data_IF_240618402908
#
_entry.id   IF_240618402908
#
_cell.length_a   1.000
_cell.length_b   1.000
_cell.length_c   1.000
_cell.angle_alpha   90.00
_cell.angle_beta   90.00
_cell.angle_gamma   90.00
#
_symmetry.space_group_name_H-M   'P 1'
#
loop_
_entity.id
_entity.type
_entity.pdbx_description
1 polymer ?
#
# COMPACT_ATOMS: atom_id res chain seq x y z
N UNK A 1 0.34 16.43 20.81
CA UNK A 1 0.89 16.23 19.47
C UNK A 1 0.31 15.10 19.39
N UNK A 2 -0.66 15.07 18.14
CA UNK A 2 -1.59 13.83 16.96
C UNK A 2 0.39 13.26 16.84
N UNK A 3 0.31 11.89 16.57
CA UNK A 3 1.29 11.01 16.37
C UNK A 3 0.50 9.89 15.27
N UNK A 4 -1.04 10.09 15.20
CA UNK A 4 -1.57 9.38 13.81
C UNK A 4 -0.56 9.83 12.80
N UNK A 5 -0.40 8.77 11.89
CA UNK A 5 0.29 8.89 10.18
C UNK A 5 -1.06 9.40 9.41
N UNK A 6 -2.38 9.28 9.45
CA UNK A 6 -3.07 9.86 8.92
C UNK A 6 -3.36 11.10 9.11
N UNK A 7 -3.06 12.06 10.32
CA UNK A 7 -3.29 13.01 10.40
C UNK A 7 -2.03 14.19 9.47
N UNK A 8 -1.18 13.99 9.70
CA UNK A 8 0.03 13.85 8.67
C UNK A 8 -0.58 13.73 7.25
N UNK A 9 -1.25 12.79 6.75
CA UNK A 9 -1.57 12.29 5.55
C UNK A 9 -2.84 13.56 4.62
N UNK A 10 -3.52 13.41 6.36
CA UNK A 10 -4.99 14.32 5.78
C UNK A 10 -4.59 15.70 5.52
N UNK A 11 -3.37 16.53 6.18
CA UNK A 11 -2.79 17.72 6.24
C UNK A 11 -2.86 18.06 4.84
N UNK A 12 -1.76 16.96 3.98
CA UNK A 12 -1.11 16.92 2.84
C UNK A 12 -2.85 16.64 2.04
N UNK A 13 -3.14 15.85 2.14
CA UNK A 13 -4.65 15.58 1.41
C UNK A 13 -5.66 17.28 0.95
N UNK A 14 -5.94 17.80 2.18
CA UNK A 14 -6.47 19.16 2.32
C UNK A 14 -5.45 20.15 1.38
N UNK A 15 -4.68 20.14 1.42
CA UNK A 15 -3.21 21.17 0.82
C UNK A 15 -3.57 20.63 -1.10
N UNK A 16 -3.36 19.90 -1.17
CA UNK A 16 -3.45 19.15 -2.73
C UNK A 16 -4.72 19.11 -2.92
N UNK A 17 -5.92 19.14 -2.17
CA UNK A 17 -7.37 19.24 -2.59
C UNK A 17 -7.48 18.46 -3.97
N UNK A 18 -8.53 18.82 -4.80
CA UNK A 18 -8.78 17.59 -6.36
C UNK A 18 -7.31 18.07 -7.00
N UNK A 19 -6.03 17.79 -6.70
CA UNK A 19 -5.23 17.27 -7.21
C UNK A 19 -5.13 15.90 -7.19
N UNK A 20 -4.44 15.09 -8.76
CA UNK A 20 -4.72 13.76 -8.66
C UNK A 20 -3.98 12.92 -7.54
N UNK A 21 -4.53 11.97 -6.96
CA UNK A 21 -3.92 11.26 -5.77
C UNK A 21 -3.41 9.76 -6.71
N UNK A 22 -4.62 9.15 -7.01
CA UNK A 22 -4.31 7.44 -8.06
C UNK A 22 -5.21 7.69 -9.44
N UNK A 23 -4.55 7.12 -10.25
CA UNK A 23 -4.92 6.84 -11.95
C UNK A 23 -4.94 5.77 -11.76
N UNK A 24 -5.77 5.07 -12.60
CA UNK A 24 -5.88 3.31 -12.53
C UNK A 24 -6.05 3.06 -14.42
N UNK A 25 -5.55 2.18 -14.97
CA UNK A 25 -5.11 1.91 -16.00
C UNK A 25 -6.70 2.08 -17.22
N UNK A 26 -7.62 2.11 -16.21
CA UNK A 26 -8.86 1.77 -16.70
C UNK A 26 -9.95 3.24 -16.69
N UNK A 27 -9.00 4.45 -16.81
CA UNK A 27 -9.28 5.09 -16.39
C UNK A 27 -9.93 5.89 -15.33
N UNK A 28 -10.06 5.51 -14.04
CA UNK A 28 -10.85 5.80 -12.90
C UNK A 28 -9.65 6.71 -11.96
N UNK A 29 -10.19 7.71 -11.75
CA UNK A 29 -9.45 9.16 -11.16
C UNK A 29 -9.69 8.86 -9.50
N UNK A 30 -9.20 9.46 -8.97
CA UNK A 30 -9.45 9.51 -7.34
C UNK A 30 -7.95 11.00 -6.89
N UNK A 31 -9.15 11.80 -6.28
CA UNK A 31 -8.24 13.08 -6.10
C UNK A 31 -7.65 13.33 -4.62
N UNK A 32 -7.30 14.12 -4.04
CA UNK A 32 -6.89 13.58 -2.64
C UNK A 32 -8.16 14.41 -1.69
N UNK A 33 -8.95 14.88 -2.49
CA UNK A 33 -10.16 15.11 -1.55
C UNK A 33 -10.78 13.90 -1.82
N UNK A 34 -10.93 13.27 -2.84
CA UNK A 34 -11.76 12.00 -2.77
C UNK A 34 -11.00 10.88 -2.05
N UNK A 35 -9.71 11.00 -1.79
CA UNK A 35 -8.99 9.65 -0.76
C UNK A 35 -9.43 10.50 0.35
N UNK A 36 -9.30 11.73 1.02
CA UNK A 36 -9.76 12.20 1.85
C UNK A 36 -11.68 11.79 2.62
N UNK A 37 -12.40 11.99 1.58
CA UNK A 37 -13.88 11.93 1.80
C UNK A 37 -13.87 10.51 1.98
N UNK A 38 -13.26 9.37 1.04
CA UNK A 38 -13.42 8.23 0.57
C UNK A 38 -13.39 7.67 2.13
N UNK A 39 -12.18 7.71 2.61
CA UNK A 39 -11.20 7.39 3.69
C UNK A 39 -12.42 7.37 5.02
N UNK A 40 -12.89 8.79 4.98
CA UNK A 40 -14.09 9.37 6.28
C UNK A 40 -15.25 8.29 6.21
N UNK A 41 -15.88 8.11 4.97
CA UNK A 41 -17.11 7.43 4.45
C UNK A 41 -16.73 5.64 5.29
N UNK A 42 -15.76 5.18 5.02
CA UNK A 42 -14.81 3.47 5.17
C UNK A 42 -14.72 3.53 6.55
N UNK A 43 -13.97 5.12 7.32
CA UNK A 43 -13.68 4.79 8.74
C UNK A 43 -15.26 4.77 9.42
N UNK A 44 -16.67 5.33 8.69
CA UNK A 44 -17.58 5.54 9.75
C UNK A 44 -17.77 3.93 9.86
N UNK A 45 -17.89 2.78 8.79
CA UNK A 45 -18.27 1.53 8.31
C UNK A 45 -17.57 1.05 9.17
N UNK A 46 -15.96 1.24 9.63
CA UNK A 46 -15.33 0.40 10.57
C UNK A 46 -15.76 0.53 11.98
N UNK A 47 -16.01 1.85 12.40
CA UNK A 47 -16.48 1.57 13.07
C UNK A 47 -18.14 1.33 13.66
N UNK A 48 -18.70 1.14 12.24
CA UNK A 48 -20.08 0.79 12.72
C UNK A 48 -19.65 -1.06 12.88
N UNK A 49 -18.91 -1.81 12.19
CA UNK A 49 -18.86 -2.87 12.32
C UNK A 49 -18.39 -3.19 13.47
N UNK A 50 -17.68 -2.18 14.91
CA UNK A 50 -17.15 -2.53 16.11
C UNK A 50 -15.85 -2.69 15.99
N UNK A 51 -14.91 -2.16 15.04
CA UNK A 51 -13.29 -1.78 14.66
C UNK A 51 -13.27 -0.71 16.03
N UNK A 52 -12.41 -1.07 17.07
CA UNK A 52 -12.00 0.46 18.36
C UNK A 52 -10.65 0.76 17.91
N UNK A 53 -10.09 1.51 18.54
CA UNK A 53 -8.52 1.95 18.52
C UNK A 53 -8.04 0.42 18.50
N UNK A 54 -6.76 0.41 18.37
CA UNK A 54 -5.61 -0.77 18.33
C UNK A 54 -6.38 -1.69 18.16
N UNK A 55 -7.54 -1.84 17.56
CA UNK A 55 -7.94 -3.38 16.98
C UNK A 55 -7.19 -3.60 15.39
N UNK A 56 -6.76 -5.14 15.16
CA UNK A 56 -6.79 -5.37 14.04
C UNK A 56 -7.54 -5.37 13.30
N UNK A 57 -7.04 -5.03 11.56
CA UNK A 57 -7.84 -5.30 10.85
C UNK A 57 -7.52 -6.21 9.48
N UNK A 58 -7.79 -7.29 9.70
CA UNK A 58 -7.04 -8.08 8.23
C UNK A 58 -7.75 -8.09 7.19
N UNK A 59 -6.72 -7.79 6.28
CA UNK A 59 -7.53 -7.49 4.92
C UNK A 59 -6.05 -8.43 3.66
N UNK A 60 -7.10 -9.04 3.19
CA UNK A 60 -6.49 -10.18 1.85
C UNK A 60 -7.74 -9.95 0.59
N UNK A 61 -7.42 -8.36 0.14
CA UNK A 61 -7.65 -8.65 -0.98
C UNK A 61 -7.06 -8.22 -2.07
N UNK A 62 -7.26 -7.67 -3.56
CA UNK A 62 -6.52 -7.50 -4.59
C UNK A 62 -6.70 -6.59 -4.83
N UNK A 63 -4.89 -5.95 -5.20
CA UNK A 63 -4.62 -4.37 -5.41
C UNK A 63 -6.10 -3.71 -6.25
N UNK A 64 -6.55 -2.57 -5.46
CA UNK A 64 -7.45 -1.54 -5.48
C UNK A 64 -7.10 -0.38 -4.99
N UNK A 65 -7.32 1.05 -6.06
CA UNK A 65 -7.80 2.02 -5.06
C UNK A 65 -8.63 2.29 -3.65
N UNK A 66 -9.53 1.13 -4.26
CA UNK A 66 -10.58 0.94 -2.48
C UNK A 66 -9.53 0.42 -1.03
N UNK A 67 -8.49 -0.50 -1.67
CA UNK A 67 -7.34 -0.93 -0.46
C UNK A 67 -6.79 -0.24 -0.02
N UNK A 68 -6.48 0.85 -0.67
CA UNK A 68 -5.79 1.84 0.19
C UNK A 68 -6.80 3.27 0.78
N UNK A 69 -7.63 3.12 0.24
CA UNK A 69 -8.79 4.08 1.19
C UNK A 69 -8.75 3.31 1.84
N UNK A 70 -9.58 2.06 2.28
CA UNK A 70 -9.12 1.42 3.41
C UNK A 70 -8.13 1.44 4.67
N UNK A 71 -7.33 1.16 3.79
CA UNK A 71 -5.70 1.21 4.71
C UNK A 71 -6.24 2.86 5.42
N UNK A 72 -6.08 3.95 4.72
CA UNK A 72 -6.22 4.93 5.45
C UNK A 72 -7.48 5.44 6.52
N UNK A 73 -8.42 4.59 6.02
CA UNK A 73 -9.61 4.55 7.07
C UNK A 73 -9.07 3.82 8.40
N UNK A 74 -8.36 2.88 8.29
CA UNK A 74 -8.18 2.49 9.14
C UNK A 74 -7.36 2.83 10.16
N UNK A 75 -5.85 3.32 10.04
CA UNK A 75 -5.04 4.93 10.57
C UNK A 75 -6.12 5.61 11.17
N UNK A 76 -7.06 6.26 10.41
CA UNK A 76 -8.00 7.16 10.77
C UNK A 76 -8.46 7.01 11.99
N UNK A 77 -9.06 5.73 12.34
CA UNK A 77 -9.42 5.65 13.41
C UNK A 77 -8.66 5.13 14.77
N UNK A 78 -7.20 4.95 14.23
CA UNK A 78 -6.71 4.43 14.77
C UNK A 78 -6.30 2.84 15.29
N UNK A 79 -7.16 2.10 14.10
CA UNK A 79 -6.86 0.48 13.95
C UNK A 79 -5.58 0.26 13.27
N UNK A 80 -4.97 -1.20 13.77
CA UNK A 80 -3.71 -1.59 13.05
C UNK A 80 -3.79 -2.19 11.75
N UNK A 81 -3.73 -1.82 10.69
CA UNK A 81 -3.82 -2.24 9.24
C UNK A 81 -2.70 -4.13 9.23
N UNK A 82 -3.57 -4.57 8.55
CA UNK A 82 -3.22 -6.61 8.64
C UNK A 82 -2.90 -6.70 7.55
N UNK A 83 -2.18 -6.30 6.70
CA UNK A 83 -2.32 -6.58 5.03
C UNK A 83 -1.29 -8.43 4.38
N UNK A 84 -2.39 -9.50 4.45
CA UNK A 84 -1.99 -10.68 3.85
C UNK A 84 -2.03 -10.78 2.53
N UNK A 85 -1.01 -11.11 1.94
CA UNK A 85 -0.66 -11.89 0.95
C UNK A 85 -1.94 -12.74 0.13
N UNK A 86 -2.31 -12.32 -1.34
CA UNK A 86 -3.60 -13.31 -1.43
C UNK A 86 -3.17 -14.48 -1.84
N UNK A 87 -2.61 -15.30 -1.86
CA UNK A 87 -2.01 -16.29 -2.16
C UNK A 87 -1.37 -17.20 -0.73
N UNK A 88 -1.94 -16.49 0.12
CA UNK A 88 -1.86 -16.91 1.38
C UNK A 88 -2.63 -18.56 1.66
N UNK A 89 -3.17 -19.81 1.91
CA UNK A 89 -3.90 -20.79 1.63
C UNK A 89 -4.70 -20.70 3.30
N UNK A 90 -5.59 -21.22 2.98
CA UNK A 90 -6.75 -21.38 4.53
C UNK A 90 -6.25 -21.10 5.74
N UNK A 91 -5.00 -22.54 5.94
CA UNK A 91 -4.28 -22.86 6.65
C UNK A 91 -3.40 -21.54 6.98
N UNK A 92 -2.65 -21.05 6.74
CA UNK A 92 -2.26 -20.20 6.92
C UNK A 92 -2.04 -18.80 7.76
N UNK A 93 -3.78 -18.41 6.41
CA UNK A 93 -4.86 -17.14 7.12
C UNK A 93 -5.25 -17.78 8.81
N UNK A 94 -5.65 -18.99 8.96
CA UNK A 94 -5.87 -19.52 10.12
C UNK A 94 -5.03 -19.31 11.51
N UNK A 95 -3.87 -19.31 10.89
CA UNK A 95 -2.55 -18.77 12.16
C UNK A 95 -2.52 -17.67 12.25
N UNK A 96 -2.74 -16.58 10.95
CA UNK A 96 -2.55 -15.32 11.45
C UNK A 96 -3.74 -14.27 11.83
N UNK A 97 -5.22 -15.04 11.49
CA UNK A 97 -5.82 -14.51 12.38
C UNK A 97 -6.61 -15.16 14.19
N UNK A 98 -5.47 -16.49 14.29
CA UNK A 98 -5.43 -16.95 15.62
C UNK A 98 -4.41 -16.53 16.36
N UNK A 99 -3.36 -15.65 15.83
CA UNK A 99 -1.85 -15.12 16.52
C UNK A 99 -2.38 -13.50 16.53
N UNK A 100 -3.25 -12.90 15.12
CA UNK A 100 -3.50 -11.28 15.46
C UNK A 100 -4.47 -11.23 15.92
N UNK A 101 -5.67 -12.15 16.14
CA UNK A 101 -6.86 -11.56 16.61
C UNK A 101 -7.35 -10.69 16.40
N UNK A 102 -8.18 -10.54 14.83
CA UNK A 102 -8.76 -8.70 14.48
C UNK A 102 -10.06 -8.69 14.88
N UNK A 103 -10.71 -7.61 14.65
CA UNK A 103 -11.75 -7.54 14.97
C UNK A 103 -12.66 -7.59 13.74
N UNK A 104 -12.07 -7.64 12.65
CA UNK A 104 -12.50 -7.62 11.45
C UNK A 104 -11.58 -8.10 10.13
N UNK A 105 -11.82 -9.36 9.36
CA UNK A 105 -11.65 -9.45 8.06
C UNK A 105 -12.22 -9.14 7.41
N UNK A 106 -11.02 -8.66 6.07
CA UNK A 106 -12.10 -8.27 5.12
C UNK A 106 -11.07 -9.10 3.69
N UNK A 107 -11.73 -10.01 2.46
CA UNK A 107 -11.61 -11.20 1.88
C UNK A 107 -11.96 -10.13 0.34
N UNK A 108 -11.71 -11.07 -0.34
CA UNK A 108 -12.35 -10.67 -1.63
C UNK A 108 -13.83 -11.48 -1.67
N UNK A 109 -14.57 -11.10 -2.49
CA UNK A 109 -15.95 -11.08 -2.52
C UNK A 109 -16.18 -12.91 -3.01
N UNK A 110 -15.36 -13.47 -3.99
CA UNK A 110 -15.68 -14.58 -4.16
C UNK A 110 -15.33 -15.74 -2.99
N UNK A 111 -14.09 -14.93 -1.85
CA UNK A 111 -13.71 -15.75 -0.95
C UNK A 111 -14.24 -16.10 0.19
N UNK A 112 -15.79 -15.31 0.35
CA UNK A 112 -16.19 -14.91 1.66
C UNK A 112 -16.52 -16.17 2.22
N UNK A 113 -17.34 -16.68 1.70
CA UNK A 113 -17.58 -18.42 2.42
C UNK A 113 -16.74 -19.45 2.79
N UNK A 114 -15.44 -19.33 2.10
CA UNK A 114 -13.99 -20.07 3.11
C UNK A 114 -13.77 -18.87 4.17
N UNK A 115 -13.92 -17.16 4.03
CA UNK A 115 -13.59 -16.44 5.15
C UNK A 115 -14.26 -16.25 6.29
N UNK A 116 -15.50 -16.55 5.99
CA UNK A 116 -16.58 -16.70 6.90
C UNK A 116 -16.55 -18.20 7.91
N UNK A 117 -15.50 -19.21 7.06
CA UNK A 117 -15.88 -20.50 8.12
C UNK A 117 -14.26 -20.39 8.58
N UNK A 118 -13.49 -19.80 8.37
CA UNK A 118 -12.03 -19.90 9.00
C UNK A 118 -12.35 -18.29 9.68
N UNK A 119 -13.06 -17.32 9.81
CA UNK A 119 -13.81 -16.53 10.89
C UNK A 119 -14.18 -17.26 12.12
N UNK A 120 -15.23 -17.97 11.60
CA UNK A 120 -15.66 -19.01 12.89
C UNK A 120 -14.79 -19.71 13.54
N UNK A 121 -13.68 -20.33 13.08
CA UNK A 121 -13.02 -21.46 13.29
C UNK A 121 -11.68 -20.33 14.38
N UNK A 122 -11.67 -19.13 14.36
CA UNK A 122 -10.32 -18.46 14.76
C UNK A 122 -11.06 -17.64 15.86
N UNK A 123 -12.24 -17.25 15.70
CA UNK A 123 -12.88 -16.28 16.74
C UNK A 123 -12.92 -14.93 16.11
N UNK A 124 -12.81 -14.81 15.25
CA UNK A 124 -12.50 -13.05 14.02
C UNK A 124 -14.43 -13.24 14.39
N UNK A 125 -14.97 -11.73 15.01
CA UNK A 125 -16.17 -11.38 14.83
C UNK A 125 -16.92 -11.45 13.66
N UNK A 126 -16.40 -10.47 12.72
CA UNK A 126 -16.44 -9.38 11.54
C UNK A 126 -15.94 -10.12 10.41
N UNK A 127 -16.62 -10.48 9.15
CA UNK A 127 -16.05 -10.48 7.83
C UNK A 127 -17.10 -9.76 6.76
N UNK A 128 -16.33 -8.89 5.85
CA UNK A 128 -16.68 -8.22 5.38
C UNK A 128 -16.15 -8.62 3.50
N UNK A 129 -16.41 -7.69 2.68
CA UNK A 129 -15.83 -8.23 1.32
C UNK A 129 -15.47 -6.62 0.75
N UNK A 130 -13.78 -6.97 -0.12
CA UNK A 130 -13.98 -5.99 -0.87
C UNK A 130 -12.97 -6.01 -2.46
N UNK A 131 -13.65 -5.59 -3.15
CA UNK A 131 -13.41 -5.96 -4.50
C UNK A 131 -12.87 -4.97 -5.01
N UNK A 132 -12.16 -4.97 -6.03
CA UNK A 132 -11.62 -4.10 -7.30
C UNK A 132 -12.45 -3.23 -7.87
N UNK A 133 -13.58 -2.79 -7.77
CA UNK A 133 -14.42 -1.86 -8.83
C UNK A 133 -15.43 -1.22 -7.82
N UNK A 134 -14.89 -0.65 -6.79
CA UNK A 134 -15.22 -0.23 -5.76
C UNK A 134 -16.76 -0.76 -5.33
N UNK A 135 -16.95 -2.39 -5.37
CA UNK A 135 -17.59 -2.86 -4.85
C UNK A 135 -17.33 -4.16 -3.72
N UNK A 136 -18.38 -5.08 -3.24
CA UNK A 136 -18.24 -5.57 -2.22
C UNK A 136 -19.03 -5.32 -0.91
N UNK A 137 -19.29 -5.95 0.06
CA UNK A 137 -19.98 -5.92 1.34
C UNK A 137 -19.49 -4.18 2.25
N UNK A 138 -18.29 -4.16 2.29
CA UNK A 138 -17.90 -3.24 2.91
C UNK A 138 -17.85 -1.95 1.99
N UNK A 139 -18.13 -1.74 0.79
CA UNK A 139 -18.20 -0.93 0.21
C UNK A 139 -20.01 -0.05 0.31
N UNK A 140 -20.67 -1.53 0.45
CA UNK A 140 -22.00 -1.06 0.47
C UNK A 140 -22.75 -0.75 1.70
N UNK A 141 -21.79 -0.92 2.93
CA UNK A 141 -21.53 -0.36 4.61
C UNK A 141 -21.24 0.72 4.17
N UNK A 142 -20.47 1.44 4.02
CA UNK A 142 -19.62 2.52 3.79
C UNK A 142 -20.45 3.91 3.05
N UNK A 143 -21.16 3.72 2.03
CA UNK A 143 -22.14 4.09 1.63
C UNK A 143 -23.27 4.65 2.31
N UNK A 144 -23.58 3.94 3.51
CA UNK A 144 -24.66 3.58 4.36
C UNK A 144 -24.73 4.42 5.60
N UNK A 145 -23.30 4.57 6.10
CA UNK A 145 -22.95 4.88 7.42
C UNK A 145 -22.14 6.77 7.09
N UNK A 146 -21.95 7.09 8.30
CA UNK A 146 -22.33 8.67 8.39
C UNK A 146 -20.88 8.64 8.46
N UNK A 147 -19.96 9.41 7.30
CA UNK A 147 -18.54 9.65 7.72
C UNK A 147 -18.27 10.20 9.10
N UNK A 148 -17.17 9.51 9.50
CA UNK A 148 -16.43 9.68 10.43
C UNK A 148 -15.20 10.79 10.02
N UNK A 149 -15.10 11.97 10.20
CA UNK A 149 -14.24 13.14 9.74
C UNK A 149 -12.79 13.46 11.23
N UNK A 150 -13.09 12.90 12.20
CA UNK A 150 -12.80 13.24 13.38
C UNK A 150 -11.23 12.17 12.73
N UNK A 151 -10.02 12.47 13.31
CA UNK A 151 -8.73 11.62 13.32
C UNK A 151 -8.33 11.33 15.03
N UNK A 152 -8.60 10.35 15.28
CA UNK A 152 -8.27 9.68 16.17
C UNK A 152 -6.72 10.00 16.97
N UNK A 153 -6.51 10.26 18.33
CA UNK A 153 -5.13 11.06 18.52
C UNK A 153 -4.57 9.68 18.87
N UNK A 154 -3.10 9.52 18.71
CA UNK A 154 -2.71 8.51 18.64
C UNK A 154 -1.07 9.20 19.51
N UNK A 155 -0.20 8.15 20.39
CA UNK A 155 0.81 8.17 20.17
C UNK A 155 1.59 8.12 19.38
N UNK A 156 3.08 8.38 19.47
CA UNK A 156 3.88 7.68 18.38
C UNK A 156 4.36 6.22 18.47
N UNK A 157 4.09 5.36 19.75
CA UNK A 157 4.24 4.04 19.56
C UNK A 157 3.14 3.16 19.62
N UNK A 158 1.97 3.72 19.09
CA UNK A 158 0.95 3.09 18.82
C UNK A 158 0.83 2.08 17.56
N UNK A 159 0.42 1.46 17.39
CA UNK A 159 0.60 0.18 16.69
C UNK A 159 -0.43 1.19 15.31
N UNK A 160 0.20 1.38 14.04
CA UNK A 160 -0.52 1.37 12.90
C UNK A 160 -0.77 0.24 11.59
N UNK A 161 0.37 -0.72 11.60
CA UNK A 161 0.33 -2.31 10.63
C UNK A 161 0.66 -2.99 11.86
N UNK A 162 0.56 -4.29 11.01
CA UNK A 162 1.19 -5.86 11.57
C UNK A 162 1.64 -6.06 9.85
N UNK A 163 2.98 -6.67 9.95
CA UNK A 163 2.83 -7.89 8.58
C UNK A 163 3.98 -8.70 8.92
N UNK A 164 3.41 -9.99 8.65
CA UNK A 164 3.41 -11.26 8.52
C UNK A 164 5.11 -10.94 7.78
N UNK A 165 6.15 -11.65 8.21
CA UNK A 165 7.49 -11.94 7.35
C UNK A 165 7.48 -13.71 7.90
N UNK A 166 8.29 -15.02 6.65
CA UNK A 166 8.67 -15.85 6.90
C UNK A 166 9.74 -15.82 7.71
N UNK A 167 9.54 -16.01 9.02
CA UNK A 167 10.76 -16.07 9.85
C UNK A 167 11.94 -17.23 9.63
N UNK A 168 12.90 -16.78 10.00
CA UNK A 168 14.19 -18.25 9.53
C UNK A 168 13.97 -18.84 10.69
N UNK A 169 13.14 -19.29 11.68
CA UNK A 169 12.68 -20.41 12.79
C UNK A 169 11.09 -21.35 12.55
N UNK A 170 10.92 -21.25 11.29
CA UNK A 170 9.91 -22.11 10.96
C UNK A 170 8.59 -21.29 10.71
N UNK A 171 7.84 -20.14 11.82
CA UNK A 171 6.92 -20.08 11.88
C UNK A 171 6.78 -18.31 11.33
N UNK A 172 6.03 -17.63 10.63
CA UNK A 172 5.72 -16.52 10.64
C UNK A 172 5.35 -15.97 11.20
N UNK A 173 6.32 -14.50 11.93
CA UNK A 173 6.21 -13.54 12.99
C UNK A 173 5.55 -12.36 12.44
N UNK A 174 4.50 -12.08 13.09
CA UNK A 174 3.97 -10.39 13.17
C UNK A 174 5.39 -9.18 13.31
N UNK A 175 5.33 -8.31 12.60
CA UNK A 175 6.48 -7.40 12.42
C UNK A 175 5.26 -6.55 12.60
N UNK A 176 5.40 -5.44 14.14
CA UNK A 176 4.53 -4.83 14.84
C UNK A 176 5.33 -2.81 14.23
N UNK A 177 4.86 -2.76 13.24
CA UNK A 177 4.95 -1.37 12.83
C UNK A 177 3.92 -0.48 13.42
N UNK A 178 4.89 0.63 14.15
CA UNK A 178 4.03 2.03 15.13
C UNK A 178 3.97 3.24 13.53
N UNK A 179 2.79 4.02 13.70
CA UNK A 179 2.97 5.47 13.60
C UNK A 179 4.25 6.01 13.09
N UNK A 180 5.15 6.12 14.37
CA UNK A 180 6.35 6.48 14.39
C UNK A 180 7.27 6.21 12.96
N UNK A 181 7.32 4.67 13.02
CA UNK A 181 8.40 4.06 12.39
C UNK A 181 6.83 3.87 10.70
N UNK A 182 6.73 4.17 10.03
CA UNK A 182 6.06 4.57 8.87
C UNK A 182 5.84 5.99 8.88
N UNK A 183 5.80 7.10 9.47
CA UNK A 183 5.89 8.29 9.63
C UNK A 183 7.68 8.73 9.14
N UNK A 184 8.54 8.46 10.10
CA UNK A 184 10.03 8.86 10.10
C UNK A 184 10.32 8.28 8.80
N UNK A 185 10.25 6.54 8.36
CA UNK A 185 10.49 6.10 7.02
C UNK A 185 10.13 6.88 5.67
N UNK A 186 8.61 7.03 5.76
CA UNK A 186 8.37 8.24 4.50
C UNK A 186 8.59 9.48 4.42
N UNK A 187 9.19 9.85 5.79
CA UNK A 187 9.77 11.22 5.89
C UNK A 187 11.26 11.45 5.24
N UNK A 188 11.67 10.19 5.61
CA UNK A 188 13.29 10.79 5.26
C UNK A 188 13.48 9.79 3.85
N UNK A 189 12.52 8.87 3.42
CA UNK A 189 12.92 8.52 1.65
C UNK A 189 12.35 9.83 0.72
N UNK A 190 11.33 10.66 1.12
CA UNK A 190 10.82 12.16 0.41
C UNK A 190 11.80 12.97 0.58
N UNK A 191 12.77 13.31 1.78
CA UNK A 191 13.92 14.13 1.85
C UNK A 191 14.94 13.71 0.61
N UNK A 192 15.25 12.20 0.93
CA UNK A 192 16.34 11.63 0.37
C UNK A 192 16.18 11.34 -1.27
N UNK A 193 15.32 10.99 -1.35
CA UNK A 193 14.98 10.96 -2.80
C UNK A 193 14.35 12.43 -3.62
N UNK A 194 13.93 13.32 -2.71
CA UNK A 194 13.42 14.74 -3.35
C UNK A 194 12.21 14.36 -4.29
N UNK A 195 11.48 13.16 -3.44
CA UNK A 195 10.21 13.46 -3.54
C UNK A 195 9.39 14.31 -3.79
N UNK A 196 8.45 14.93 -4.74
CA UNK A 196 7.94 16.07 -4.68
C UNK A 196 6.13 15.90 -5.17
N UNK A 197 5.42 16.83 -4.97
CA UNK A 197 4.58 17.40 -5.46
C UNK A 197 4.17 16.85 -7.05
N UNK A 198 5.17 17.20 -7.88
CA UNK A 198 5.24 17.15 -9.59
C UNK A 198 5.21 15.73 -10.07
N UNK A 199 6.01 15.03 -8.89
CA UNK A 199 6.09 13.40 -9.13
C UNK A 199 4.94 12.97 -9.63
N UNK A 200 5.05 11.63 -10.69
CA UNK A 200 4.36 10.99 -11.11
C UNK A 200 4.34 8.97 -10.74
N UNK A 201 4.36 8.59 -9.63
CA UNK A 201 5.03 7.38 -9.06
C UNK A 201 4.27 6.02 -10.48
N UNK A 202 5.31 5.59 -11.38
CA UNK A 202 4.61 3.98 -11.68
C UNK A 202 4.71 3.48 -10.48
N UNK A 203 2.99 2.57 -9.99
CA UNK A 203 3.17 1.49 -9.02
C UNK A 203 2.49 0.46 -9.58
N UNK A 204 3.50 -0.65 -9.65
CA UNK A 204 3.02 -1.97 -10.00
C UNK A 204 3.57 -3.06 -8.97
N UNK A 205 3.71 -2.48 -7.79
CA UNK A 205 4.44 -2.94 -6.36
C UNK A 205 3.07 -3.90 -5.79
N UNK A 206 2.91 -5.23 -5.07
CA UNK A 206 1.92 -5.22 -4.58
C UNK A 206 1.71 -4.71 -3.25
N UNK A 207 0.42 -4.23 -2.77
CA UNK A 207 0.31 -3.55 -1.79
C UNK A 207 0.03 -3.85 -0.42
N UNK A 208 0.29 -5.63 -0.03
CA UNK A 208 0.40 -6.78 1.12
C UNK A 208 1.83 -6.80 1.56
N UNK A 209 2.88 -6.10 0.84
CA UNK A 209 4.45 -5.74 1.16
C UNK A 209 4.66 -4.33 1.54
N UNK A 210 5.48 -4.24 2.70
CA UNK A 210 6.10 -3.19 3.32
C UNK A 210 6.50 -2.32 1.83
N UNK A 211 7.19 -2.49 0.96
CA UNK A 211 7.42 -2.04 -0.40
C UNK A 211 6.52 -1.08 -1.28
N UNK A 212 5.55 -1.79 -1.52
CA UNK A 212 4.45 -1.42 -2.19
C UNK A 212 3.26 -0.53 -1.52
N UNK A 213 2.93 -0.95 -0.01
CA UNK A 213 2.31 -0.15 0.98
C UNK A 213 3.10 1.32 1.55
N UNK A 214 3.88 0.86 2.29
CA UNK A 214 4.36 1.57 3.19
C UNK A 214 5.74 2.35 2.77
N UNK A 215 6.06 1.89 1.73
CA UNK A 215 7.07 2.62 0.90
C UNK A 215 6.45 3.58 -0.20
N UNK A 216 6.40 2.74 -1.23
CA UNK A 216 5.71 3.23 -2.46
C UNK A 216 4.49 4.46 -1.80
N UNK A 217 3.23 3.62 -1.25
CA UNK A 217 2.07 4.59 -1.13
C UNK A 217 2.23 5.68 0.03
N UNK A 218 2.99 5.75 0.90
CA UNK A 218 3.25 6.37 1.93
C UNK A 218 4.10 7.51 1.68
N UNK A 219 5.14 7.24 0.73
CA UNK A 219 6.10 8.15 -0.02
C UNK A 219 5.19 9.37 -0.96
N UNK A 220 4.57 8.63 -1.82
CA UNK A 220 3.20 9.47 -2.63
C UNK A 220 2.40 10.34 -1.53
N UNK A 221 1.53 10.04 -0.47
CA UNK A 221 0.63 10.54 0.00
C UNK A 221 1.77 12.07 0.53
N UNK A 222 2.54 11.65 1.07
CA UNK A 222 3.31 12.13 2.37
C UNK A 222 4.11 13.65 1.38
N UNK A 223 4.50 13.21 0.63
CA UNK A 223 5.08 14.51 -0.55
C UNK A 223 3.94 15.07 -1.38
N UNK A 224 2.24 15.00 -1.31
CA UNK A 224 1.19 14.75 -1.99
C UNK A 224 1.44 14.94 -3.97
N UNK A 225 2.70 13.75 -4.26
CA UNK A 225 2.64 12.88 -5.71
C UNK A 225 1.52 12.69 -5.89
N UNK A 226 1.62 12.08 -7.12
CA UNK A 226 0.49 11.11 -7.92
C UNK A 226 1.09 9.35 -7.65
N UNK A 227 0.35 8.78 -8.84
CA UNK A 227 0.54 7.54 -9.04
C UNK A 227 -0.33 7.13 -9.97
N UNK A 228 0.18 6.71 -11.18
CA UNK A 228 -0.04 5.11 -12.06
C UNK A 228 -0.34 3.75 -11.16
N UNK A 229 -1.48 3.46 -10.91
CA UNK A 229 -1.66 2.68 -9.59
C UNK A 229 -2.20 1.36 -10.45
N UNK A 230 -0.80 0.28 -11.25
CA UNK A 230 -1.72 -0.86 -11.94
C UNK A 230 -1.42 -1.98 -10.67
N UNK A 231 -2.65 -3.05 -11.30
CA UNK A 231 -2.73 -4.06 -10.48
C UNK A 231 -1.80 -5.42 -10.03
N UNK A 232 -0.30 -5.01 -11.54
CA UNK A 232 0.39 -6.20 -11.35
C UNK A 232 1.49 -5.59 -11.98
N UNK A 233 2.47 -6.22 -12.40
CA UNK A 233 3.75 -5.48 -13.36
C UNK A 233 3.02 -6.11 -14.74
N UNK A 234 3.07 -5.64 -15.61
CA UNK A 234 2.81 -5.69 -16.79
C UNK A 234 3.86 -4.98 -17.44
N UNK A 235 4.70 -5.45 -18.41
CA UNK A 235 5.75 -4.61 -19.68
C UNK A 235 5.22 -3.83 -20.47
N UNK A 236 4.42 -4.30 -21.30
CA UNK A 236 3.45 -3.45 -22.43
C UNK A 236 2.87 -2.55 -21.57
N UNK A 237 1.94 -2.25 -20.46
CA UNK A 237 1.56 -1.16 -19.94
C UNK A 237 2.77 -0.42 -18.66
N UNK A 238 3.74 -1.16 -18.57
CA UNK A 238 4.74 -0.24 -17.89
C UNK A 238 5.50 0.48 -19.19
N UNK A 239 5.64 -0.25 -20.48
CA UNK A 239 6.24 1.03 -21.41
C UNK A 239 5.19 2.07 -22.04
N UNK A 240 3.86 1.79 -21.86
CA UNK A 240 3.01 3.32 -22.06
C UNK A 240 3.11 3.99 -20.84
N UNK A 241 3.40 3.48 -19.64
CA UNK A 241 3.33 4.96 -18.78
C UNK A 241 4.71 5.49 -18.49
N UNK A 242 5.41 5.01 -19.04
CA UNK A 242 6.82 5.45 -18.69
C UNK A 242 7.03 6.69 -19.15
N UNK A 243 7.15 7.34 -20.40
CA UNK A 243 6.06 8.69 -21.18
C UNK A 243 5.83 9.66 -20.11
N UNK A 244 5.33 9.23 -19.28
CA UNK A 244 4.28 9.83 -18.05
C UNK A 244 4.42 9.73 -16.95
N UNK A 245 5.65 9.06 -16.43
CA UNK A 245 5.48 9.06 -15.21
C UNK A 245 6.85 9.49 -15.22
N UNK A 246 7.36 10.02 -13.12
CA UNK A 246 8.70 10.27 -12.96
C UNK A 246 9.52 9.14 -12.35
N UNK A 247 8.74 8.51 -11.45
CA UNK A 247 9.01 8.08 -10.32
C UNK A 247 8.81 6.41 -10.99
N UNK A 248 9.58 5.53 -10.90
CA UNK A 248 9.56 4.13 -10.74
C UNK A 248 9.59 3.30 -9.59
N UNK A 249 9.04 2.37 -8.45
CA UNK A 249 9.75 1.58 -7.71
C UNK A 249 9.33 0.33 -8.31
N UNK A 250 10.49 -0.92 -8.03
CA UNK A 250 10.56 -2.33 -8.67
C UNK A 250 10.82 -2.66 -7.61
N UNK A 251 10.86 -4.52 -8.47
CA UNK A 251 12.04 -5.97 -7.75
C UNK A 251 12.40 -5.78 -8.98
N UNK A 252 14.33 -6.37 -8.47
CA UNK A 252 14.98 -7.06 -9.66
C UNK A 252 14.52 -7.09 -10.62
N UNK A 253 13.45 -8.12 -10.77
CA UNK A 253 12.53 -9.39 -11.64
C UNK A 253 11.68 -8.12 -12.34
N UNK A 254 11.49 -6.84 -12.37
CA UNK A 254 10.47 -6.08 -13.23
C UNK A 254 12.16 -5.40 -13.73
N UNK A 255 13.09 -5.21 -13.59
CA UNK A 255 14.05 -4.51 -14.43
C UNK A 255 14.66 -4.97 -15.20
N UNK A 256 14.92 -6.61 -14.60
CA UNK A 256 15.44 -8.20 -15.63
C UNK A 256 14.85 -8.22 -16.98
N UNK A 257 13.29 -7.55 -16.68
CA UNK A 257 12.21 -7.89 -17.76
C UNK A 257 12.50 -6.68 -18.85
N UNK A 258 12.53 -5.53 -17.90
CA UNK A 258 12.41 -4.10 -19.45
C UNK A 258 13.82 -4.59 -19.82
N UNK A 259 14.99 -4.96 -19.34
CA UNK A 259 16.37 -4.65 -20.24
C UNK A 259 15.83 -5.61 -21.03
N UNK A 260 15.21 -6.73 -21.67
CA UNK A 260 15.56 -7.59 -22.40
C UNK A 260 14.47 -7.62 -23.41
N UNK A 261 13.81 -5.89 -22.90
CA UNK A 261 12.69 -5.24 -24.11
C UNK A 261 13.26 -4.65 -25.12
N UNK A 262 13.02 -4.60 -26.72
CA UNK A 262 13.85 -3.57 -27.31
C UNK A 262 13.24 -2.41 -27.62
N UNK A 263 12.39 -2.09 -26.63
CA UNK A 263 11.61 -0.56 -26.48
C UNK A 263 12.09 0.08 -25.23
N UNK A 264 13.04 -0.59 -24.73
CA UNK A 264 13.91 0.49 -22.95
C UNK A 264 14.89 0.66 -24.35
N UNK A 265 14.65 2.22 -24.20
CA UNK A 265 15.79 3.47 -24.74
C UNK A 265 15.50 4.46 -23.82
N UNK A 266 16.84 5.22 -24.43
CA UNK A 266 16.93 6.97 -23.46
C UNK A 266 15.50 7.41 -23.92
N UNK A 267 15.09 7.47 -24.66
CA UNK A 267 13.46 7.94 -25.37
C UNK A 267 12.34 8.00 -24.05
N UNK A 268 12.45 6.55 -24.32
CA UNK A 268 11.14 5.70 -23.82
C UNK A 268 11.35 6.68 -22.43
N UNK A 269 12.40 6.70 -21.80
CA UNK A 269 12.44 6.68 -20.28
C UNK A 269 13.25 8.60 -19.91
N UNK A 270 12.83 9.31 -21.21
CA UNK A 270 13.67 10.71 -21.14
C UNK A 270 12.70 11.61 -19.68
N UNK A 271 11.62 10.90 -19.38
CA UNK A 271 11.03 12.08 -18.54
C UNK A 271 11.07 11.08 -16.96
N UNK A 272 11.62 10.47 -16.94
CA UNK A 272 11.83 9.66 -15.95
C UNK A 272 13.32 10.13 -15.11
N UNK A 273 12.62 10.20 -13.84
CA UNK A 273 14.06 10.67 -12.66
C UNK A 273 14.39 10.03 -11.74
N UNK A 274 13.70 8.85 -11.42
CA UNK A 274 13.87 7.90 -10.25
C UNK A 274 14.14 6.67 -10.53
N UNK A 275 14.63 5.79 -10.45
CA UNK A 275 14.21 4.03 -10.79
C UNK A 275 14.39 3.54 -9.34
N UNK A 276 13.79 3.19 -8.41
CA UNK A 276 14.47 2.19 -7.27
C UNK A 276 14.03 0.87 -6.85
N UNK A 277 15.14 -0.24 -7.08
CA UNK A 277 14.74 -1.22 -6.70
C UNK A 277 15.22 -1.71 -5.20
N UNK A 278 14.25 -2.97 -4.65
CA UNK A 278 14.32 -3.26 -3.46
C UNK A 278 14.00 -4.83 -3.25
N UNK A 279 13.45 -5.44 -1.88
CA UNK A 279 12.96 -6.44 -1.61
C UNK A 279 13.45 -7.66 -1.88
N UNK A 280 14.55 -7.45 -3.15
CA UNK A 280 15.60 -8.83 -3.43
C UNK A 280 16.84 -7.91 -3.68
N UNK A 281 18.03 -8.73 -4.08
CA UNK A 281 19.53 -7.86 -4.52
C UNK A 281 19.38 -7.52 -6.09
N UNK A 282 19.68 -6.68 -6.30
CA UNK A 282 19.72 -6.20 -8.49
C UNK A 282 21.33 -7.24 -8.60
N UNK A 283 21.88 -7.63 -9.46
CA UNK A 283 22.54 -8.69 -10.15
C UNK A 283 23.24 -6.53 -10.87
N UNK A 284 24.56 -6.85 -10.57
CA UNK A 284 25.03 -5.73 -11.31
C UNK A 284 24.68 -5.72 -12.94
N UNK A 285 24.95 -6.80 -13.53
CA UNK A 285 24.70 -7.05 -14.96
C UNK A 285 23.76 -6.74 -15.25
N UNK A 286 22.40 -6.53 -14.42
CA UNK A 286 20.97 -5.91 -14.95
C UNK A 286 20.84 -4.77 -14.57
N UNK A 287 21.83 -4.01 -13.39
CA UNK A 287 21.90 -2.89 -12.91
C UNK A 287 23.02 -1.70 -14.36
N UNK A 288 23.79 -2.66 -14.91
CA UNK A 288 24.82 -1.67 -15.85
C UNK A 288 24.12 -1.73 -17.38
N UNK A 289 23.52 -3.15 -17.72
CA UNK A 289 22.64 -3.62 -18.90
C UNK A 289 21.49 -2.07 -18.96
N UNK A 290 21.09 -1.76 -17.72
CA UNK A 290 19.81 -0.71 -17.96
C UNK A 290 20.14 0.44 -18.10
N UNK A 291 21.42 1.01 -17.10
CA UNK A 291 21.84 2.33 -17.21
C UNK A 291 22.70 2.53 -18.62
N UNK A 292 22.82 1.12 -19.27
CA UNK A 292 23.69 1.53 -20.75
C UNK A 292 22.56 1.83 -21.69
N UNK A 293 21.56 1.13 -21.12
CA UNK A 293 20.04 1.18 -21.83
C UNK A 293 19.12 2.76 -22.05
N UNK A 294 19.27 3.01 -20.90
CA UNK A 294 18.45 4.19 -20.93
C UNK A 294 19.09 6.02 -20.20
N UNK A 295 20.57 5.29 -19.10
CA UNK A 295 21.16 6.51 -18.82
C UNK A 295 21.12 6.79 -17.40
N UNK A 296 20.16 6.04 -17.35
CA UNK A 296 19.61 5.90 -15.75
C UNK A 296 20.12 4.75 -14.68
N UNK A 297 20.81 5.49 -13.71
CA UNK A 297 20.79 4.16 -12.95
C UNK A 297 20.09 4.03 -12.28
N UNK A 298 19.94 2.76 -11.15
CA UNK A 298 18.90 2.16 -10.37
C UNK A 298 19.53 2.43 -9.20
N UNK A 299 18.55 2.73 -8.39
CA UNK A 299 19.00 3.47 -6.58
C UNK A 299 18.09 2.23 -6.08
N UNK A 300 19.32 1.22 -6.02
CA UNK A 300 19.59 -0.27 -5.25
C UNK A 300 18.92 0.10 -3.71
N UNK A 301 18.29 -0.62 -2.62
CA UNK A 301 18.21 0.09 -1.54
C UNK A 301 17.98 -1.41 -1.13
N UNK A 302 18.40 -1.74 0.53
CA UNK A 302 18.38 -2.56 1.28
C UNK A 302 17.84 -2.38 2.49
N UNK A 303 16.83 -3.44 3.10
CA UNK A 303 16.15 -3.70 3.85
C UNK A 303 15.00 -4.53 4.21
N UNK A 304 14.43 -4.86 5.51
CA UNK A 304 13.80 -5.61 5.88
C UNK A 304 11.95 -5.23 6.79
N UNK A 305 11.15 -6.28 6.82
CA UNK A 305 9.63 -6.10 6.94
C UNK A 305 9.72 -4.67 8.55
N UNK A 306 10.65 -5.41 9.53
CA UNK A 306 11.10 -4.64 10.66
C UNK A 306 11.61 -4.00 10.84
N UNK A 307 12.56 -3.14 9.54
CA UNK A 307 13.05 -1.90 9.36
C UNK A 307 12.11 -0.91 8.71
N UNK A 308 11.18 -1.53 8.00
CA UNK A 308 10.21 -0.80 6.55
C UNK A 308 10.84 -0.25 5.43
N UNK A 309 11.69 -1.48 5.26
CA UNK A 309 13.07 -1.71 4.28
C UNK A 309 13.67 -0.73 3.96
N UNK A 310 14.31 0.23 5.36
CA UNK A 310 15.45 1.05 5.22
C UNK A 310 16.40 0.34 6.35
N UNK A 311 17.86 0.35 5.98
CA UNK A 311 18.46 0.34 7.16
C UNK A 311 19.98 1.04 6.20
#
# INVERSE_FOLDING_TARGET
MNHNLFDTFAARMRERGNAPFITTREGRHYSYQDALSASAQLAGALTALGVNVGDRVAVQVDKSPEAILLYLACLRIGGVYLPLNTGYTGDEIRYFLKDAEPALFVCRPSDIDTARAIARDTGCPAVDTLGTDADGSLMEKAQQSDPRDDIVTLGERDLAAILYTSGTTGRSKGAMLTHRNLASNAETLVSSWHFSAEDRLIHALPIFHTHGLFVACNVTLMAGASMCFLPKFDADVIFDELPNGSVMMGVPTFYTRLVQDPRLTPEVTAHMRLFVSGSAPLTAETHEAFEAKTGHAILERYGMTETNMNI
#
